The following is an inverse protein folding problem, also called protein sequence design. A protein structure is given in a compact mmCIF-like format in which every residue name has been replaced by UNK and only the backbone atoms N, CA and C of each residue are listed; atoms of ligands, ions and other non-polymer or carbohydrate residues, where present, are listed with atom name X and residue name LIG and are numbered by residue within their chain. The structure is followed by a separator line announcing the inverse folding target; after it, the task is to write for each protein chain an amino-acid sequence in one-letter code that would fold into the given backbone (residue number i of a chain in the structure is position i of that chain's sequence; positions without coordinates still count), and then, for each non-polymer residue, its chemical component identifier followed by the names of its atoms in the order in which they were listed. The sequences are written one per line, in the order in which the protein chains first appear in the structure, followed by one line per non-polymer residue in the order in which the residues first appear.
data_IF_276148970829
#
_entry.id   IF_276148970829
#
_cell.length_a   1.000
_cell.length_b   1.000
_cell.length_c   1.000
_cell.angle_alpha   90.00
_cell.angle_beta   90.00
_cell.angle_gamma   90.00
#
_symmetry.space_group_name_H-M   'P 1'
#
loop_
_entity.id
_entity.type
_entity.pdbx_description
1 polymer ?
#
# COMPACT_ATOMS: atom_id res chain seq x y z
N UNK A 1 -4.06 -7.70 -11.41
CA UNK A 1 -3.97 -6.63 -10.14
C UNK A 1 -4.71 -7.38 -9.29
N UNK A 2 -3.60 -8.64 -8.39
CA UNK A 2 -3.55 -9.56 -7.77
C UNK A 2 -3.76 -9.10 -6.12
N UNK A 3 -2.83 -8.02 -5.92
CA UNK A 3 -2.71 -7.43 -4.67
C UNK A 3 -3.29 -6.49 -4.17
N UNK A 4 -4.79 -6.67 -4.99
CA UNK A 4 -6.24 -5.63 -4.10
C UNK A 4 -6.33 -6.51 -2.75
N UNK A 5 -6.85 -4.84 -1.72
CA UNK A 5 -7.08 -5.12 -0.14
C UNK A 5 -7.49 -6.93 0.51
N UNK A 6 -8.41 -7.40 -0.75
CA UNK A 6 -8.73 -9.17 0.27
C UNK A 6 -8.41 -9.76 -0.44
N UNK A 7 -6.91 -9.67 -0.86
CA UNK A 7 -6.39 -10.92 -1.58
C UNK A 7 -5.74 -11.76 -0.47
N UNK A 8 -6.15 -13.27 -0.56
CA UNK A 8 -5.38 -14.30 0.38
C UNK A 8 -3.45 -14.07 0.21
N UNK A 9 -3.15 -13.65 -1.29
CA UNK A 9 -1.71 -13.68 -1.29
C UNK A 9 -1.16 -12.93 0.41
N UNK A 10 -1.95 -11.74 0.90
CA UNK A 10 -1.58 -11.07 1.98
C UNK A 10 -1.37 -12.00 3.27
N UNK A 11 -2.14 -12.60 3.47
CA UNK A 11 -2.35 -14.03 4.24
C UNK A 11 -2.37 -15.50 4.59
N UNK A 12 -1.10 -15.58 2.98
CA UNK A 12 -1.19 -16.94 3.17
C UNK A 12 0.53 -17.24 3.05
N UNK A 13 1.57 -18.29 2.51
CA UNK A 13 2.33 -18.18 2.46
C UNK A 13 3.11 -18.70 0.69
N UNK A 14 1.49 -18.37 -0.06
CA UNK A 14 2.08 -18.71 -1.11
C UNK A 14 3.23 -18.14 -2.21
N UNK A 15 4.24 -18.18 -3.02
CA UNK A 15 4.68 -17.16 -3.75
C UNK A 15 3.50 -17.08 -5.15
N UNK A 16 4.09 -15.71 -5.48
CA UNK A 16 4.02 -15.27 -6.96
C UNK A 16 4.75 -15.33 -7.75
N UNK A 17 4.65 -15.70 -9.34
CA UNK A 17 5.69 -15.35 -10.42
C UNK A 17 6.89 -14.76 -9.88
N UNK A 18 7.69 -16.01 -9.26
CA UNK A 18 8.84 -15.69 -8.79
C UNK A 18 9.88 -15.06 -9.64
N UNK A 19 9.62 -15.77 -10.90
CA UNK A 19 10.47 -14.93 -12.25
C UNK A 19 10.65 -13.78 -12.58
N UNK A 20 9.68 -13.01 -12.08
CA UNK A 20 9.44 -11.47 -11.99
C UNK A 20 10.27 -10.44 -11.00
N UNK A 21 10.61 -11.53 -9.89
CA UNK A 21 11.63 -10.56 -8.70
C UNK A 21 13.28 -10.96 -9.23
N UNK A 22 13.24 -11.49 -10.11
CA UNK A 22 14.58 -11.91 -11.23
C UNK A 22 15.25 -10.88 -11.93
N UNK A 23 13.80 -10.89 -13.02
CA UNK A 23 14.18 -10.51 -14.42
C UNK A 23 13.71 -8.71 -14.21
N UNK A 24 13.41 -8.12 -12.51
CA UNK A 24 12.95 -6.66 -12.86
C UNK A 24 11.47 -6.25 -14.00
N UNK A 25 10.95 -7.08 -14.13
CA UNK A 25 9.68 -7.59 -15.22
C UNK A 25 8.55 -6.68 -14.21
N UNK A 26 7.77 -6.72 -15.22
CA UNK A 26 6.22 -5.36 -14.68
C UNK A 26 5.67 -6.70 -13.90
N UNK A 27 5.52 -7.83 -13.96
CA UNK A 27 4.53 -8.92 -13.12
C UNK A 27 4.52 -8.82 -11.63
N UNK A 28 3.18 -8.78 -11.15
CA UNK A 28 3.32 -8.92 -9.80
C UNK A 28 3.49 -10.37 -9.10
N UNK A 29 4.59 -9.74 -8.31
CA UNK A 29 5.47 -10.66 -7.91
C UNK A 29 5.43 -10.86 -6.42
N UNK A 30 5.22 -11.78 -5.76
CA UNK A 30 5.83 -12.32 -4.36
C UNK A 30 6.79 -13.33 -4.07
N UNK A 31 8.04 -13.01 -3.32
CA UNK A 31 9.02 -14.32 -2.90
C UNK A 31 8.88 -14.56 -2.23
N UNK A 32 9.50 -15.56 -1.36
CA UNK A 32 9.56 -16.54 -0.09
C UNK A 32 9.65 -15.45 0.40
N UNK A 33 10.79 -14.18 0.75
CA UNK A 33 10.97 -13.41 1.78
C UNK A 33 9.91 -12.65 2.29
N UNK A 34 8.86 -12.56 1.72
CA UNK A 34 7.69 -12.01 2.07
C UNK A 34 7.46 -12.94 3.43
N UNK A 35 7.80 -14.38 4.07
CA UNK A 35 7.25 -15.30 4.77
C UNK A 35 8.47 -15.12 5.85
N UNK A 36 9.66 -15.03 5.60
CA UNK A 36 10.86 -15.53 6.20
C UNK A 36 11.89 -14.56 6.34
N UNK A 37 12.13 -12.88 5.81
CA UNK A 37 13.15 -12.62 6.08
C UNK A 37 12.49 -11.15 6.96
N UNK A 38 13.62 -11.00 7.95
CA UNK A 38 12.99 -10.01 9.48
C UNK A 38 13.87 -8.83 8.88
N UNK A 39 13.43 -8.04 8.94
CA UNK A 39 13.50 -5.85 8.91
C UNK A 39 13.16 -5.43 9.95
N UNK A 40 14.33 -4.40 9.69
CA UNK A 40 13.88 -2.75 10.49
C UNK A 40 13.43 -1.74 9.97
N UNK A 41 12.92 -1.72 8.29
CA UNK A 41 12.68 -0.96 7.41
C UNK A 41 12.48 -1.77 6.31
N UNK A 42 11.04 -0.74 5.92
CA UNK A 42 10.79 -1.43 4.69
C UNK A 42 10.64 -0.22 3.73
N UNK A 43 11.14 -0.37 2.54
CA UNK A 43 10.93 0.34 1.35
C UNK A 43 9.99 0.23 0.70
N UNK A 44 9.07 1.02 0.56
CA UNK A 44 8.03 1.45 -0.46
C UNK A 44 7.97 2.43 -1.90
N UNK A 45 7.36 1.74 -2.77
CA UNK A 45 8.07 2.43 -4.34
C UNK A 45 6.51 2.33 -4.99
N UNK A 46 6.21 3.27 -5.67
CA UNK A 46 5.33 3.34 -7.04
C UNK A 46 5.74 4.41 -7.59
N UNK A 47 5.56 3.60 -9.16
CA UNK A 47 5.98 4.26 -10.52
C UNK A 47 4.87 5.53 -10.69
N UNK A 48 5.52 6.39 -11.06
CA UNK A 48 5.02 8.09 -11.37
C UNK A 48 4.56 8.24 -12.69
N UNK A 49 5.42 7.38 -13.61
CA UNK A 49 4.82 7.48 -14.79
C UNK A 49 4.49 6.44 -15.52
N UNK A 50 3.85 6.57 -16.39
CA UNK A 50 3.05 5.19 -17.15
C UNK A 50 3.90 4.09 -18.14
N UNK A 51 5.00 4.73 -18.37
CA UNK A 51 6.39 4.16 -19.34
C UNK A 51 7.17 3.26 -17.70
N UNK A 52 7.03 3.28 -16.66
CA UNK A 52 7.75 2.89 -15.73
C UNK A 52 9.26 3.24 -15.08
N UNK A 53 9.30 4.41 -15.91
CA UNK A 53 11.06 6.02 -16.01
C UNK A 53 11.47 6.03 -14.16
N UNK A 54 9.91 6.06 -13.66
CA UNK A 54 10.31 7.16 -12.62
C UNK A 54 9.46 6.16 -10.94
N UNK A 55 9.76 6.04 -10.66
CA UNK A 55 9.77 5.65 -8.99
C UNK A 55 10.21 6.36 -7.88
N UNK A 56 8.67 6.77 -7.34
CA UNK A 56 9.02 7.63 -6.23
C UNK A 56 8.98 6.65 -4.75
N UNK A 57 9.87 6.50 -3.77
CA UNK A 57 9.90 5.75 -2.17
C UNK A 57 9.97 6.64 -1.24
N UNK A 58 9.04 5.71 -0.22
CA UNK A 58 9.39 6.17 1.04
C UNK A 58 10.12 5.04 2.05
N UNK A 59 10.44 5.41 3.28
CA UNK A 59 11.48 4.30 4.22
C UNK A 59 10.09 4.25 5.19
N UNK A 60 10.18 3.41 5.58
CA UNK A 60 8.75 3.20 7.34
C UNK A 60 10.18 2.43 7.92
N UNK A 61 10.37 2.86 9.26
CA UNK A 61 11.13 2.23 9.86
C UNK A 61 10.14 1.22 11.02
N UNK A 62 10.42 -0.01 11.14
CA UNK A 62 9.38 -1.08 11.76
C UNK A 62 9.75 -2.40 11.65
N UNK A 63 9.86 -2.74 12.94
CA UNK A 63 10.86 -4.36 13.07
C UNK A 63 9.92 -5.13 12.61
N UNK A 64 10.11 -6.25 12.48
CA UNK A 64 8.99 -7.45 12.17
C UNK A 64 9.98 -8.44 11.96
N UNK A 65 9.58 -9.68 12.33
CA UNK A 65 10.18 -11.02 11.72
C UNK A 65 9.71 -11.24 10.68
N UNK A 66 8.83 -10.62 9.41
CA UNK A 66 8.94 -10.98 8.34
C UNK A 66 7.11 -9.84 7.76
N UNK A 67 6.68 -9.66 6.39
CA UNK A 67 6.07 -9.13 5.96
C UNK A 67 4.90 -9.77 6.47
N UNK A 68 4.48 -11.86 6.11
CA UNK A 68 4.16 -12.10 7.01
C UNK A 68 3.67 -11.96 7.95
N UNK A 69 4.23 -11.50 8.79
CA UNK A 69 3.75 -11.78 10.36
C UNK A 69 3.40 -10.07 10.77
N UNK A 70 3.23 -9.34 10.10
CA UNK A 70 2.96 -7.81 9.76
C UNK A 70 1.88 -7.98 9.46
N UNK A 71 1.17 -8.45 7.92
CA UNK A 71 -0.20 -7.97 7.46
C UNK A 71 -0.85 -9.28 7.66
N UNK A 72 -0.50 -10.34 8.21
CA UNK A 72 -1.70 -11.62 7.87
C UNK A 72 -3.10 -11.70 8.86
N UNK A 73 -2.33 -11.00 10.25
CA UNK A 73 -3.71 -10.85 11.55
C UNK A 73 -4.11 -10.01 10.78
N UNK A 74 -4.47 -8.98 9.85
CA UNK A 74 -5.66 -8.33 9.64
C UNK A 74 -5.78 -6.95 10.67
N UNK A 75 -4.74 -7.05 11.34
CA UNK A 75 -4.62 -6.15 13.00
C UNK A 75 -3.97 -4.95 12.40
N UNK A 76 -4.93 -3.58 12.36
CA UNK A 76 -3.80 -2.32 11.97
C UNK A 76 -3.23 -2.02 13.23
N UNK A 77 -1.95 -1.20 12.70
CA UNK A 77 -0.77 -1.30 13.62
C UNK A 77 -0.36 0.36 12.73
N UNK A 78 -0.23 1.07 13.74
CA UNK A 78 0.20 2.38 13.25
C UNK A 78 1.49 2.87 13.39
N UNK A 79 1.97 3.64 12.49
CA UNK A 79 3.52 4.28 12.25
C UNK A 79 3.56 5.79 12.23
N UNK A 80 4.27 6.19 11.94
CA UNK A 80 4.50 7.97 12.31
C UNK A 80 5.22 8.27 11.46
N UNK A 81 4.86 8.30 9.65
CA UNK A 81 5.79 8.24 8.84
C UNK A 81 5.43 9.90 7.94
N UNK A 82 4.52 9.78 8.38
CA UNK A 82 3.69 11.59 8.35
C UNK A 82 3.15 11.27 6.80
N UNK A 83 1.93 12.57 6.90
CA UNK A 83 1.19 12.61 5.76
C UNK A 83 1.97 13.07 4.66
N UNK A 84 2.86 13.94 4.67
CA UNK A 84 3.84 14.45 3.49
C UNK A 84 4.46 13.06 2.67
N UNK A 85 5.16 12.45 3.47
CA UNK A 85 5.81 10.97 3.18
C UNK A 85 4.74 10.33 1.93
N UNK A 86 3.36 9.85 2.29
CA UNK A 86 3.01 9.26 2.04
C UNK A 86 2.38 10.08 0.51
N UNK A 87 2.40 10.86 0.51
CA UNK A 87 1.82 11.82 -0.72
C UNK A 87 2.87 11.96 -1.83
N UNK A 88 4.33 12.09 -1.15
CA UNK A 88 5.51 11.99 -2.14
C UNK A 88 5.57 10.65 -2.97
N UNK A 89 4.50 9.92 -2.60
CA UNK A 89 4.45 8.50 -3.83
C UNK A 89 4.22 8.86 -4.99
N UNK A 90 3.56 9.82 -5.15
CA UNK A 90 2.79 10.20 -6.31
C UNK A 90 2.75 11.09 -6.79
N UNK A 91 2.94 12.23 -7.87
CA UNK A 91 2.98 13.18 -7.88
C UNK A 91 1.38 13.93 -7.75
N UNK A 92 1.40 15.27 -7.47
CA UNK A 92 0.08 15.35 -7.10
C UNK A 92 -0.69 14.60 -6.40
N UNK A 93 -0.54 14.18 -5.36
CA UNK A 93 -1.53 13.51 -4.71
C UNK A 93 -1.42 14.55 -3.22
N UNK A 94 -2.77 14.64 -3.02
CA UNK A 94 -2.84 15.76 -2.26
C UNK A 94 -4.35 15.31 -1.46
N UNK A 95 -3.81 14.87 -0.28
CA UNK A 95 -5.13 13.96 0.74
C UNK A 95 -5.89 15.16 1.54
N UNK A 96 -7.00 15.54 1.82
CA UNK A 96 -7.45 16.50 2.66
C UNK A 96 -6.45 16.38 4.64
N UNK A 97 -6.13 17.98 4.77
CA UNK A 97 -6.13 18.34 5.80
C UNK A 97 -6.94 18.13 7.34
N UNK A 98 -7.04 16.51 7.51
CA UNK A 98 -7.75 17.34 9.01
C UNK A 98 -7.42 15.40 9.69
N UNK A 99 -7.84 14.88 9.28
CA UNK A 99 -7.70 13.51 10.33
C UNK A 99 -7.38 12.60 9.46
N UNK A 100 -6.72 11.54 10.40
CA UNK A 100 -5.89 10.33 9.44
C UNK A 100 -5.34 9.56 10.13
N UNK A 101 -5.17 7.98 9.32
CA UNK A 101 -4.65 7.13 10.10
C UNK A 101 -3.20 6.46 9.14
N UNK A 102 -2.14 5.95 9.83
CA UNK A 102 -1.08 5.91 8.66
C UNK A 102 -0.71 4.50 9.64
N UNK A 103 -0.09 3.18 8.28
CA UNK A 103 0.81 2.59 8.87
C UNK A 103 -0.28 0.90 8.04
N UNK A 104 0.02 -0.05 8.79
CA UNK A 104 -0.47 -1.37 7.97
C UNK A 104 -1.34 -2.03 8.78
N UNK A 105 -2.58 -2.71 7.95
CA UNK A 105 -4.16 -2.97 7.85
C UNK A 105 -5.16 -1.45 8.44
N UNK A 106 -4.68 -0.59 7.50
CA UNK A 106 -5.07 0.61 8.26
C UNK A 106 -6.44 0.64 7.44
N UNK A 107 -7.23 1.01 8.59
CA UNK A 107 -8.99 0.85 7.93
C UNK A 107 -9.86 2.05 9.05
N UNK A 108 -11.51 2.15 8.85
CA UNK A 108 -11.90 2.78 9.68
C UNK A 108 -13.20 1.77 9.86
N UNK A 109 -13.04 1.58 11.55
CA UNK A 109 -14.09 0.43 11.60
C UNK A 109 -15.22 0.10 11.56
N UNK A 110 -15.71 0.73 10.56
CA UNK A 110 -17.35 1.31 10.54
C UNK A 110 -17.49 1.47 8.65
N UNK A 111 -16.40 1.33 8.08
CA UNK A 111 -17.02 1.60 6.34
C UNK A 111 -15.89 0.82 5.77
N UNK A 112 -16.50 0.77 4.77
CA UNK A 112 -15.39 0.15 3.45
C UNK A 112 -13.92 0.42 2.70
N UNK A 113 -13.48 1.02 3.81
CA UNK A 113 -12.52 1.72 3.34
C UNK A 113 -10.73 1.17 4.09
N UNK A 114 -10.01 1.25 3.55
CA UNK A 114 -9.08 0.04 3.82
C UNK A 114 -8.16 0.05 3.00
N UNK A 115 -6.53 -0.33 3.27
CA UNK A 115 -5.39 0.04 2.83
C UNK A 115 -4.82 -1.31 3.72
N UNK A 116 -3.39 -1.51 2.91
CA UNK A 116 -2.95 -2.96 3.55
C UNK A 116 -1.54 -2.26 4.31
N UNK A 117 -1.06 -0.99 3.49
CA UNK A 117 -0.10 -0.52 3.62
C UNK A 117 -0.50 0.92 3.24
N UNK A 118 -0.54 2.01 4.02
CA UNK A 118 -0.92 3.31 3.18
C UNK A 118 -1.57 4.72 4.46
N UNK A 119 -1.48 5.54 3.79
CA UNK A 119 -2.36 6.53 4.76
C UNK A 119 -3.88 6.90 4.34
N UNK A 120 -5.01 6.62 5.42
CA UNK A 120 -5.90 6.79 4.65
C UNK A 120 -6.24 8.33 5.76
N UNK A 121 -6.85 9.40 4.72
CA UNK A 121 -7.83 10.26 5.47
C UNK A 121 -8.52 10.86 5.28
N UNK A 122 -9.14 11.55 6.48
CA UNK A 122 -10.91 11.62 5.72
C UNK A 122 -10.68 13.46 6.16
N UNK A 123 -11.57 14.36 5.45
CA UNK A 123 -11.68 15.90 5.14
C UNK A 123 -12.20 16.21 6.66
N UNK A 124 -13.63 15.48 6.80
CA UNK A 124 -14.06 15.75 8.70
C UNK A 124 -14.04 14.39 9.08
N UNK A 125 -13.64 13.88 10.26
CA UNK A 125 -13.67 12.81 10.65
C UNK A 125 -15.07 11.93 10.24
N UNK A 126 -14.80 10.84 9.33
CA UNK A 126 -16.19 10.33 9.35
C UNK A 126 -16.77 10.82 7.88
N UNK A 127 -16.44 11.77 7.00
CA UNK A 127 -16.85 12.06 5.92
C UNK A 127 -15.92 12.35 4.60
N UNK A 128 -15.64 12.74 3.42
CA UNK A 128 -15.20 13.14 2.85
C UNK A 128 -13.45 12.17 2.72
N UNK A 129 -13.29 10.80 2.11
CA UNK A 129 -12.17 10.24 2.65
C UNK A 129 -10.94 10.02 1.12
N UNK A 130 -9.92 10.00 1.44
CA UNK A 130 -8.77 9.69 0.59
C UNK A 130 -8.14 8.66 1.07
N UNK A 131 -7.24 8.21 0.04
CA UNK A 131 -6.15 6.65 0.86
C UNK A 131 -4.98 7.11 -0.25
N UNK A 132 -4.06 6.95 -0.14
CA UNK A 132 -2.63 6.42 -0.44
C UNK A 132 -1.85 4.86 -0.09
N UNK A 133 -1.82 4.27 -0.66
CA UNK A 133 -0.76 3.14 -0.45
C UNK A 133 -1.08 2.06 -1.53
N UNK A 134 -0.80 0.82 -0.38
CA UNK A 134 -0.92 -0.49 -1.33
C UNK A 134 -2.10 -1.74 -0.84
N UNK A 135 -3.22 -2.28 -1.50
CA UNK A 135 -3.85 -2.96 -1.26
C UNK A 135 -5.13 -1.65 -0.69
N UNK A 136 -5.69 -1.10 -1.95
CA UNK A 136 -6.59 -0.30 -1.71
C UNK A 136 -8.07 -1.14 -1.80
N UNK A 137 -9.10 -0.75 -0.54
CA UNK A 137 -10.14 -0.70 -0.66
C UNK A 137 -10.80 0.63 -0.36
N UNK A 138 -11.80 1.05 -1.60
CA UNK A 138 -12.45 2.34 -1.52
C UNK A 138 -13.81 2.08 -1.72
N UNK A 139 -14.95 1.50 -0.90
CA UNK A 139 -16.39 1.83 -1.05
C UNK A 139 -16.81 0.88 -1.99
N UNK A 140 -16.02 -1.11 -1.73
CA UNK A 140 -15.93 -2.07 -2.46
C UNK A 140 -15.00 -1.57 -3.66
N UNK A 141 -14.49 -0.30 -4.32
CA UNK A 141 -13.48 -0.75 -5.51
C UNK A 141 -12.21 -1.09 -4.97
N UNK A 142 -11.88 -1.85 -5.70
CA UNK A 142 -10.24 -2.63 -5.26
C UNK A 142 -9.21 -2.35 -6.02
N UNK A 143 -7.78 -1.74 -5.53
CA UNK A 143 -7.04 -1.33 -6.48
C UNK A 143 -5.59 -2.18 -5.67
N UNK A 144 -4.42 -2.23 -6.35
CA UNK A 144 -2.97 -3.11 -5.81
C UNK A 144 -2.78 -2.31 -5.41
N UNK A 145 -2.31 -1.17 -5.91
CA UNK A 145 -1.49 0.40 -5.55
C UNK A 145 -2.54 2.00 -6.00
N UNK A 146 -1.88 2.93 -5.40
CA UNK A 146 -2.32 4.18 -5.74
C UNK A 146 -2.84 5.15 -4.83
N UNK A 147 -3.52 6.10 -5.31
CA UNK A 147 -4.22 7.17 -4.67
C UNK A 147 -5.50 7.52 -5.03
N UNK A 148 -6.12 7.53 -4.22
CA UNK A 148 -7.99 7.82 -4.51
C UNK A 148 -8.18 8.98 -3.60
N UNK A 149 -9.06 9.77 -4.06
CA UNK A 149 -10.17 11.24 -3.16
C UNK A 149 -11.18 11.40 -4.18
N UNK A 150 -12.61 11.65 -3.52
CA UNK A 150 -13.80 11.86 -4.64
C UNK A 150 -13.83 12.37 -5.56
N UNK A 151 -12.74 13.50 -5.94
CA UNK A 151 -12.86 14.77 -6.88
C UNK A 151 -11.23 14.19 -8.00
N UNK A 152 -10.33 13.43 -7.49
CA UNK A 152 -9.47 13.19 -8.32
C UNK A 152 -9.37 11.21 -8.26
N UNK A 153 -9.92 10.92 -9.26
CA UNK A 153 -9.52 9.38 -9.32
C UNK A 153 -7.78 9.44 -9.57
N UNK A 154 -7.04 9.82 -9.87
CA UNK A 154 -5.25 10.04 -10.35
C UNK A 154 -4.96 8.73 -10.63
N UNK A 155 -4.64 8.54 -11.76
CA UNK A 155 -4.05 7.31 -12.25
C UNK A 155 -4.18 6.10 -11.39
N UNK A 156 -5.37 5.61 -12.27
CA UNK A 156 -5.16 3.66 -11.99
C UNK A 156 -4.21 3.02 -12.05
N UNK A 157 -4.19 2.62 -10.48
CA UNK A 157 -2.84 1.30 -10.74
C UNK A 157 -1.93 1.39 -11.21
N UNK A 158 -0.68 1.49 -11.28
CA UNK A 158 0.27 0.66 -12.41
C UNK A 158 1.40 0.52 -11.06
N UNK A 159 1.83 -1.26 -11.50
CA UNK A 159 2.78 -1.87 -11.00
C UNK A 159 3.88 -1.16 -10.60
N UNK A 160 4.70 -1.47 -9.31
CA UNK A 160 5.40 -2.24 -9.39
C UNK A 160 5.51 -2.74 -7.79
N UNK A 161 5.22 -4.24 -7.28
CA UNK A 161 5.32 -5.26 -6.29
C UNK A 161 5.68 -6.02 -6.30
N UNK A 162 7.14 -5.85 -6.31
CA UNK A 162 8.13 -7.09 -5.57
C UNK A 162 8.19 -7.03 -4.44
N UNK A 163 7.31 -7.56 -3.58
CA UNK A 163 7.20 -7.83 -2.42
C UNK A 163 8.98 -8.81 -1.70
N UNK A 164 9.63 -8.33 -1.71
CA UNK A 164 11.08 -8.99 -1.72
C UNK A 164 12.15 -9.03 -0.24
#
# INVERSE_FOLDING_TARGET
QTFKYDSKFWENHQTLNVEGGVDGNALETKLASYNNTPFSKICLGMTVNSDGSSINWIGIEYEASSFYSLLADGMFKPVNVGKSKWESLLDDSKLPNNCGYEGFNTRLDLTQKRVRIGYLAQKTCGQEEGLIGFGTDLNGFRWSSGYIYPSRQGNGAKQISAFG
#
